data_IF_445343741507
#
_entry.id   IF_445343741507
#
_cell.length_a   1.000
_cell.length_b   1.000
_cell.length_c   1.000
_cell.angle_alpha   90.00
_cell.angle_beta   90.00
_cell.angle_gamma   90.00
#
_symmetry.space_group_name_H-M   'P 1'
#
loop_
_entity.id
_entity.type
_entity.pdbx_description
1 polymer ?
#
# COMPACT_ATOMS: atom_id res chain seq x y z
N UNK A 1 -16.17 5.64 -2.69
CA UNK A 1 -15.41 5.82 -1.28
C UNK A 1 -14.49 5.27 -1.32
N UNK A 2 -13.07 5.81 -1.01
CA UNK A 2 -11.53 4.96 -0.72
C UNK A 2 -11.71 4.68 0.66
N UNK A 3 -10.89 2.92 1.01
CA UNK A 3 -10.38 3.01 2.52
C UNK A 3 -9.34 3.57 2.54
N UNK A 4 -9.22 3.94 4.13
CA UNK A 4 -7.84 4.38 4.72
C UNK A 4 -7.38 3.53 5.39
N UNK A 5 -5.78 3.22 4.84
CA UNK A 5 -4.90 2.17 5.84
C UNK A 5 -4.35 3.05 6.86
N UNK A 6 -4.17 2.67 8.03
CA UNK A 6 -3.57 3.31 9.03
C UNK A 6 -2.02 2.27 8.84
N UNK A 7 -0.77 2.88 8.75
CA UNK A 7 0.20 2.60 8.14
C UNK A 7 1.18 2.53 9.79
N UNK A 8 0.94 1.07 10.12
CA UNK A 8 1.64 0.55 11.61
C UNK A 8 2.97 0.68 11.84
N UNK A 9 3.80 1.90 11.80
CA UNK A 9 5.20 1.95 11.37
C UNK A 9 5.83 2.54 12.92
N UNK A 10 5.56 1.92 13.60
CA UNK A 10 5.70 1.87 14.66
C UNK A 10 6.86 0.77 15.54
N UNK A 11 7.43 0.98 16.48
CA UNK A 11 8.82 0.31 17.01
C UNK A 11 8.47 -1.22 17.41
N UNK A 12 7.50 -1.02 18.34
CA UNK A 12 7.20 -1.85 19.29
C UNK A 12 5.33 -2.41 18.67
N UNK A 13 5.07 -3.89 18.81
CA UNK A 13 3.46 -4.46 18.62
C UNK A 13 2.70 -3.39 19.45
N UNK A 14 3.51 -3.46 21.15
CA UNK A 14 2.44 -2.71 21.73
C UNK A 14 2.10 -1.56 21.87
N UNK A 15 2.63 -0.77 21.51
CA UNK A 15 2.09 0.87 21.05
C UNK A 15 1.27 0.81 19.75
N UNK A 16 1.51 -0.40 19.02
CA UNK A 16 0.68 -0.53 18.05
C UNK A 16 -0.79 -0.26 18.45
N UNK A 17 -0.79 -1.73 19.68
CA UNK A 17 -2.24 -2.18 19.96
C UNK A 17 -2.98 -0.98 21.06
N UNK A 18 -2.05 -0.31 21.68
CA UNK A 18 -2.24 1.27 22.52
C UNK A 18 -3.01 2.19 21.59
N UNK A 19 -2.22 2.09 20.15
CA UNK A 19 -2.93 3.21 19.24
C UNK A 19 -4.26 2.75 19.06
N UNK A 20 -4.59 1.12 18.53
CA UNK A 20 -5.71 0.74 17.71
C UNK A 20 -6.98 0.67 18.82
N UNK A 21 -6.28 0.69 20.10
CA UNK A 21 -7.50 0.93 21.43
C UNK A 21 -8.25 2.50 21.20
N UNK A 22 -7.53 3.32 20.25
CA UNK A 22 -8.01 4.85 20.99
C UNK A 22 -9.29 4.92 19.26
N UNK A 23 -8.67 4.10 18.26
CA UNK A 23 -9.12 4.01 17.16
C UNK A 23 -10.70 2.99 16.84
N UNK A 24 -11.67 2.82 17.32
CA UNK A 24 -12.44 2.20 17.40
C UNK A 24 -13.03 2.01 15.81
N UNK A 25 -13.08 3.26 14.98
CA UNK A 25 -13.44 2.71 13.36
C UNK A 25 -12.92 2.62 12.87
N UNK A 26 -11.30 1.96 12.93
CA UNK A 26 -10.62 1.97 12.14
C UNK A 26 -10.98 0.33 11.63
N UNK A 27 -10.64 0.09 10.42
CA UNK A 27 -10.80 -1.43 9.46
C UNK A 27 -9.68 -1.74 8.80
N UNK A 28 -8.67 -1.23 8.70
CA UNK A 28 -7.27 -1.70 7.54
C UNK A 28 -5.93 -0.93 8.45
N UNK A 29 -5.36 -1.62 8.48
CA UNK A 29 -3.75 -1.35 8.93
C UNK A 29 -2.81 -2.32 8.34
N UNK A 30 -1.79 -1.40 8.08
CA UNK A 30 -0.13 -1.98 6.87
C UNK A 30 0.63 -2.60 7.95
N UNK A 31 0.69 -3.61 7.88
CA UNK A 31 2.12 -3.83 8.67
C UNK A 31 3.35 -3.77 8.18
N UNK A 32 4.15 -3.45 8.12
CA UNK A 32 5.69 -3.32 7.30
C UNK A 32 6.77 -4.01 7.97
N UNK A 33 8.14 -3.90 7.32
CA UNK A 33 8.45 -4.77 7.60
C UNK A 33 9.67 -4.72 9.38
N UNK A 34 9.51 -3.60 9.23
CA UNK A 34 9.58 -2.99 10.94
C UNK A 34 9.09 -4.01 11.84
N UNK A 35 7.70 -4.39 11.95
CA UNK A 35 6.78 -4.96 12.89
C UNK A 35 6.81 -6.13 12.92
N UNK A 36 7.16 -6.74 11.25
CA UNK A 36 6.83 -8.09 11.05
C UNK A 36 8.16 -8.45 11.76
N UNK A 37 9.39 -7.96 11.25
CA UNK A 37 10.63 -8.17 11.69
C UNK A 37 10.82 -8.55 13.54
N UNK A 38 10.15 -7.95 14.27
CA UNK A 38 10.58 -7.60 15.77
C UNK A 38 9.28 -8.84 16.15
N UNK A 39 8.05 -8.92 15.79
CA UNK A 39 6.48 -9.54 16.15
C UNK A 39 6.79 -10.70 15.47
N UNK A 40 6.90 -10.80 13.93
CA UNK A 40 6.69 -12.02 13.45
C UNK A 40 5.09 -12.33 13.44
N UNK A 41 4.33 -13.14 12.52
CA UNK A 41 3.33 -13.76 11.72
C UNK A 41 2.26 -13.64 13.29
N UNK A 42 2.52 -13.88 14.70
CA UNK A 42 1.12 -14.22 15.54
C UNK A 42 0.90 -12.36 15.53
N UNK A 43 1.61 -11.47 15.49
CA UNK A 43 1.15 -10.24 15.54
C UNK A 43 0.26 -9.87 14.28
N UNK A 44 0.10 -10.43 13.38
CA UNK A 44 -0.90 -10.28 12.42
C UNK A 44 -2.31 -10.89 12.57
N UNK A 45 -1.81 -11.98 13.17
CA UNK A 45 -3.00 -13.14 13.71
C UNK A 45 -3.54 -12.25 14.94
N UNK A 46 -3.28 -11.74 15.65
CA UNK A 46 -3.83 -10.49 16.84
C UNK A 46 -5.01 -9.42 16.50
N UNK A 47 -4.36 -8.83 15.35
CA UNK A 47 -4.92 -7.84 14.45
C UNK A 47 -6.06 -8.19 13.88
N UNK A 48 -6.16 -9.45 12.79
CA UNK A 48 -6.99 -10.18 12.49
C UNK A 48 -8.28 -10.52 13.63
N UNK A 49 -7.83 -11.14 14.34
CA UNK A 49 -8.72 -11.95 15.64
C UNK A 49 -9.69 -10.91 16.07
N UNK A 50 -8.72 -9.35 16.46
CA UNK A 50 -9.38 -8.18 16.70
C UNK A 50 -10.32 -7.50 15.65
N UNK A 51 -10.26 -7.92 14.29
CA UNK A 51 -11.46 -7.90 13.34
C UNK A 51 -10.63 -7.05 12.30
N UNK A 52 -9.17 -6.78 12.31
CA UNK A 52 -9.08 -5.60 11.33
C UNK A 52 -8.30 -6.49 10.30
N UNK A 53 -8.93 -5.47 8.90
CA UNK A 53 -8.17 -5.99 7.35
C UNK A 53 -6.18 -5.78 7.63
N UNK A 54 -5.45 -6.50 7.28
CA UNK A 54 -4.58 -6.19 7.52
C UNK A 54 -4.09 -6.41 6.47
N UNK A 55 -3.02 -5.25 5.57
CA UNK A 55 -2.53 -5.09 4.48
C UNK A 55 -0.88 -5.46 4.65
N UNK A 56 -0.25 -6.41 4.63
CA UNK A 56 1.10 -6.95 4.74
C UNK A 56 1.76 -6.44 3.58
N UNK A 57 2.87 -5.52 4.34
CA UNK A 57 3.40 -4.65 3.34
C UNK A 57 4.92 -5.09 2.86
N UNK A 58 5.25 -6.11 2.49
CA UNK A 58 6.92 -6.68 3.19
C UNK A 58 7.46 -6.44 1.42
N UNK A 59 6.85 -5.89 0.63
CA UNK A 59 7.46 -6.01 -1.17
C UNK A 59 8.09 -7.21 -1.21
N UNK A 60 7.87 -7.69 -1.43
CA UNK A 60 8.25 -9.43 -1.72
C UNK A 60 8.81 -9.08 -3.48
N UNK A 61 10.42 -9.80 -3.56
CA UNK A 61 10.79 -10.11 -4.69
C UNK A 61 12.34 -10.81 -4.61
N UNK A 62 11.60 -11.92 -5.16
CA UNK A 62 12.54 -13.00 -4.85
C UNK A 62 11.97 -13.84 -6.20
N UNK A 63 12.74 -15.03 -6.71
CA UNK A 63 12.39 -16.27 -7.51
C UNK A 63 11.24 -16.57 -7.10
N UNK A 64 10.13 -16.85 -8.24
CA UNK A 64 8.79 -17.37 -7.76
C UNK A 64 8.36 -18.48 -7.04
N UNK A 65 8.91 -19.13 -6.65
CA UNK A 65 8.50 -20.36 -5.79
C UNK A 65 8.47 -20.16 -4.05
N UNK A 66 9.44 -19.05 -4.02
CA UNK A 66 10.02 -18.47 -2.77
C UNK A 66 8.69 -17.55 -2.34
N UNK A 67 8.57 -16.40 -3.29
CA UNK A 67 7.26 -15.38 -3.36
C UNK A 67 6.09 -16.23 -3.73
N UNK A 68 6.04 -17.33 -4.30
CA UNK A 68 4.57 -18.39 -4.14
C UNK A 68 4.43 -18.56 -2.62
N UNK A 69 5.23 -19.39 -1.99
CA UNK A 69 5.57 -19.69 -0.71
C UNK A 69 5.16 -18.86 0.59
N UNK A 70 5.80 -17.18 0.60
CA UNK A 70 5.35 -16.05 0.81
C UNK A 70 4.24 -16.16 0.69
N UNK A 71 3.44 -15.74 0.05
CA UNK A 71 2.18 -15.52 -0.40
C UNK A 71 0.93 -16.48 0.54
N UNK A 72 1.23 -18.03 0.30
CA UNK A 72 0.59 -18.78 1.30
C UNK A 72 0.87 -18.79 2.29
N UNK A 73 2.31 -18.30 3.02
CA UNK A 73 2.10 -18.05 4.35
C UNK A 73 1.30 -16.95 4.87
N UNK A 74 1.24 -15.78 4.23
CA UNK A 74 0.06 -14.29 4.07
C UNK A 74 -1.24 -14.98 4.35
N UNK A 75 -1.29 -15.60 3.51
CA UNK A 75 -3.09 -16.21 3.32
C UNK A 75 -3.52 -16.74 4.73
N UNK A 76 -2.39 -18.11 5.33
CA UNK A 76 -2.80 -18.47 6.16
C UNK A 76 -2.75 -17.97 7.66
N UNK A 77 -2.18 -16.64 7.88
CA UNK A 77 -1.97 -16.09 8.82
C UNK A 77 -3.30 -15.01 9.04
N UNK A 78 -4.01 -14.97 7.76
CA UNK A 78 -5.26 -14.22 7.59
C UNK A 78 -5.43 -12.70 7.11
N UNK A 79 -4.09 -11.94 6.40
CA UNK A 79 -3.94 -11.14 5.89
C UNK A 79 -4.66 -10.99 4.70
N UNK A 80 -5.57 -9.45 4.59
CA UNK A 80 -6.32 -9.51 3.41
C UNK A 80 -5.83 -9.02 2.01
N UNK A 81 -4.62 -8.20 2.05
CA UNK A 81 -3.96 -7.74 1.34
C UNK A 81 -2.20 -8.18 1.55
N UNK A 82 -1.28 -8.01 0.41
CA UNK A 82 0.17 -8.08 0.31
C UNK A 82 0.53 -7.62 -0.72
N UNK A 83 1.89 -6.98 -0.75
CA UNK A 83 2.62 -6.45 -1.63
C UNK A 83 3.94 -7.12 -2.33
N UNK A 84 3.97 -7.09 -3.73
CA UNK A 84 5.20 -7.87 -3.85
C UNK A 84 5.75 -6.85 -5.25
N UNK A 85 7.30 -6.45 -5.24
CA UNK A 85 7.18 -5.91 -6.66
C UNK A 85 7.35 -6.31 -7.90
N UNK A 86 6.49 -5.30 -8.83
CA UNK A 86 6.38 -5.99 -10.58
C UNK A 86 7.77 -5.88 -11.35
N UNK A 87 8.76 -5.64 -10.75
CA UNK A 87 10.28 -5.93 -10.89
C UNK A 87 10.54 -7.50 -11.28
N UNK A 88 9.83 -8.03 -10.06
CA UNK A 88 10.24 -9.77 -10.23
C UNK A 88 10.05 -10.32 -11.23
N UNK A 89 9.28 -9.87 -12.08
CA UNK A 89 9.50 -10.20 -13.17
C UNK A 89 7.74 -10.87 -13.71
N UNK A 90 7.10 -11.31 -14.84
CA UNK A 90 5.81 -12.16 -15.01
C UNK A 90 5.89 -13.52 -14.28
N UNK A 91 6.48 -14.39 -14.32
CA UNK A 91 6.55 -15.99 -13.95
C UNK A 91 5.88 -15.57 -12.01
N UNK A 92 7.00 -14.64 -11.40
CA UNK A 92 7.05 -14.49 -10.02
C UNK A 92 5.79 -14.16 -9.86
N UNK A 93 4.99 -12.70 -10.31
CA UNK A 93 3.54 -12.23 -10.58
C UNK A 93 2.21 -13.34 -10.64
N UNK A 94 2.59 -13.93 -11.82
CA UNK A 94 1.75 -15.22 -11.79
C UNK A 94 1.74 -16.66 -10.94
N UNK A 95 2.38 -16.81 -10.67
CA UNK A 95 2.86 -17.84 -9.15
C UNK A 95 2.80 -17.50 -8.41
N UNK A 96 2.61 -16.16 -7.54
CA UNK A 96 1.99 -15.36 -6.88
C UNK A 96 0.29 -15.42 -6.79
N UNK A 97 0.05 -15.29 -8.22
CA UNK A 97 -1.45 -14.46 -7.81
C UNK A 97 -1.97 -16.24 -8.18
N UNK A 98 -1.75 -16.86 -8.29
CA UNK A 98 -1.94 -18.35 -8.18
C UNK A 98 -1.92 -18.86 -6.95
N UNK A 99 -1.41 -18.69 -6.01
CA UNK A 99 -0.97 -19.07 -4.80
C UNK A 99 -1.78 -18.17 -3.65
N UNK A 100 -2.34 -17.06 -4.42
CA UNK A 100 -3.12 -15.89 -3.57
C UNK A 100 -4.43 -16.88 -3.32
N UNK A 101 -4.98 -17.43 -4.34
CA UNK A 101 -6.06 -18.39 -4.37
C UNK A 101 -7.66 -17.26 -4.28
N UNK A 102 -7.96 -16.52 -4.56
CA UNK A 102 -8.56 -15.16 -4.42
C UNK A 102 -8.95 -14.87 -3.15
N UNK A 103 -8.24 -15.32 -1.79
CA UNK A 103 -8.21 -14.85 -0.51
C UNK A 103 -7.70 -13.53 -0.31
N UNK A 104 -6.82 -13.38 -0.98
CA UNK A 104 -5.55 -12.62 -0.22
C UNK A 104 -5.56 -11.29 -1.84
N UNK A 105 -5.62 -10.41 -1.70
CA UNK A 105 -5.16 -9.48 -2.66
C UNK A 105 -4.00 -9.18 -2.88
N UNK A 106 -3.42 -9.01 -3.85
CA UNK A 106 -2.10 -9.13 -4.18
C UNK A 106 -2.18 -7.47 -4.68
N UNK A 107 -0.78 -6.57 -4.78
CA UNK A 107 -1.20 -5.48 -4.86
C UNK A 107 0.46 -5.60 -5.64
N UNK A 108 0.74 -4.87 -6.58
CA UNK A 108 2.13 -4.77 -7.16
C UNK A 108 2.70 -3.36 -6.89
N UNK A 109 3.88 -3.90 -6.21
CA UNK A 109 4.48 -2.42 -6.42
C UNK A 109 5.32 -1.87 -7.10
N UNK A 110 4.81 -0.60 -8.25
CA UNK A 110 5.63 -0.40 -9.33
C UNK A 110 6.87 0.48 -8.68
N UNK A 111 7.01 1.64 -9.28
CA UNK A 111 8.41 2.71 -8.80
C UNK A 111 7.94 3.36 -7.53
N UNK A 112 8.81 2.80 -6.35
CA UNK A 112 8.77 3.27 -5.11
C UNK A 112 8.53 5.19 -5.41
N UNK A 113 7.56 5.22 -4.08
CA UNK A 113 7.29 6.96 -3.84
C UNK A 113 8.44 7.87 -3.86
N UNK A 114 9.52 7.11 -3.58
CA UNK A 114 11.09 8.13 -2.73
C UNK A 114 11.53 8.07 -3.85
N UNK A 115 12.24 7.65 -5.60
CA UNK A 115 12.67 7.81 -6.05
C UNK A 115 12.15 8.84 -6.92
N UNK A 116 13.03 9.84 -7.62
CA UNK A 116 13.21 10.81 -8.48
C UNK A 116 13.34 9.98 -9.87
N UNK A 117 13.38 10.21 -10.88
CA UNK A 117 13.48 9.97 -12.28
C UNK A 117 15.06 9.54 -12.54
N UNK A 118 15.42 10.68 -12.20
CA UNK A 118 17.14 10.05 -12.00
C UNK A 118 17.53 9.25 -11.36
N UNK A 119 17.43 8.94 -9.89
CA UNK A 119 18.01 7.86 -9.12
C UNK A 119 17.36 6.10 -9.48
N UNK A 120 16.00 6.25 -10.12
CA UNK A 120 15.43 5.07 -10.30
C UNK A 120 15.69 4.83 -11.82
N UNK A 121 16.41 5.62 -12.63
CA UNK A 121 16.95 4.97 -14.10
C UNK A 121 18.17 4.34 -13.61
N UNK A 122 19.50 4.98 -13.15
CA UNK A 122 20.42 4.52 -12.29
C UNK A 122 20.03 2.82 -11.51
N UNK A 123 19.07 2.88 -10.35
CA UNK A 123 18.90 1.97 -10.13
C UNK A 123 18.35 0.41 -11.17
N UNK A 124 17.50 0.74 -12.31
CA UNK A 124 17.34 0.40 -13.29
C UNK A 124 18.71 0.06 -14.10
N UNK A 125 19.37 0.57 -14.14
CA UNK A 125 20.78 0.53 -15.20
C UNK A 125 20.07 1.58 -16.59
N UNK A 126 19.36 2.32 -16.63
CA UNK A 126 18.85 3.14 -17.32
C UNK A 126 19.41 4.66 -17.62
N UNK A 127 19.86 5.44 -18.52
CA UNK A 127 20.75 6.89 -18.42
C UNK A 127 19.19 7.41 -18.34
N UNK A 128 17.97 7.17 -18.76
CA UNK A 128 16.94 8.03 -18.51
C UNK A 128 15.45 7.23 -18.74
N UNK A 129 14.55 7.37 -17.59
CA UNK A 129 13.57 7.01 -16.94
C UNK A 129 12.30 8.17 -17.56
N UNK A 130 11.14 8.02 -18.02
CA UNK A 130 10.03 8.49 -17.54
C UNK A 130 9.36 7.49 -16.83
N UNK A 131 8.77 8.52 -15.42
CA UNK A 131 8.09 7.99 -14.28
C UNK A 131 6.93 7.63 -14.67
N UNK A 132 6.41 8.31 -15.38
CA UNK A 132 4.53 8.04 -15.01
C UNK A 132 4.45 6.56 -16.44
N UNK A 133 5.23 6.46 -17.59
CA UNK A 133 5.32 5.62 -18.70
C UNK A 133 6.02 4.13 -17.71
N UNK A 134 6.49 4.31 -17.18
CA UNK A 134 7.56 3.26 -16.35
C UNK A 134 6.16 2.67 -15.45
N UNK A 135 5.43 3.18 -14.22
CA UNK A 135 4.39 3.04 -13.94
C UNK A 135 3.11 2.67 -14.45
N UNK A 136 2.93 2.98 -15.61
CA UNK A 136 1.86 2.56 -16.25
C UNK A 136 2.40 1.18 -17.00
N UNK A 137 3.48 0.88 -17.48
CA UNK A 137 4.24 -0.43 -17.98
C UNK A 137 4.22 -1.66 -17.01
N UNK A 138 4.51 -1.40 -15.53
CA UNK A 138 4.61 -1.86 -14.46
C UNK A 138 2.96 -2.57 -14.02
N UNK A 139 2.02 -1.33 -14.07
CA UNK A 139 0.61 -1.63 -13.72
C UNK A 139 0.15 -2.57 -14.62
N UNK A 140 0.49 -2.74 -16.04
CA UNK A 140 0.01 -3.11 -16.99
C UNK A 140 0.31 -4.83 -16.84
N UNK A 141 2.24 -4.82 -16.41
CA UNK A 141 2.17 -6.44 -16.68
C UNK A 141 1.74 -6.73 -15.13
N UNK A 142 1.31 -6.38 -14.18
CA UNK A 142 0.99 -6.23 -12.70
C UNK A 142 -0.61 -6.99 -13.27
N UNK A 143 -1.57 -6.17 -13.87
CA UNK A 143 -2.71 -6.52 -14.38
C UNK A 143 -3.08 -7.66 -15.10
N UNK A 144 -2.05 -7.84 -16.07
CA UNK A 144 -1.75 -8.88 -17.31
C UNK A 144 -1.78 -10.07 -16.06
N UNK A 145 -0.96 -10.43 -15.35
CA UNK A 145 -0.24 -11.33 -14.37
C UNK A 145 -1.67 -11.76 -13.16
N UNK A 146 -2.42 -11.21 -13.28
CA UNK A 146 -3.66 -11.39 -12.57
C UNK A 146 -3.69 -11.08 -10.87
N UNK A 147 -3.08 -9.76 -10.70
CA UNK A 147 -2.94 -9.09 -9.28
C UNK A 147 -4.23 -8.19 -9.80
N UNK A 148 -4.60 -7.64 -7.94
CA UNK A 148 -5.93 -7.29 -7.91
C UNK A 148 -5.78 -5.82 -8.10
N UNK A 149 -4.23 -5.60 -7.63
CA UNK A 149 -4.02 -3.87 -7.60
C UNK A 149 -2.62 -3.28 -7.46
N UNK A 150 -2.43 -2.16 -7.95
CA UNK A 150 -0.82 -1.79 -7.49
C UNK A 150 -0.88 -0.55 -6.31
N UNK A 151 0.33 -0.42 -6.14
CA UNK A 151 1.01 0.81 -5.51
C UNK A 151 1.60 2.00 -6.56
N UNK A 152 1.42 3.25 -6.32
CA UNK A 152 1.72 4.49 -7.07
C UNK A 152 1.80 5.50 -6.42
N UNK A 153 2.68 6.47 -6.42
CA UNK A 153 2.03 7.73 -6.11
C UNK A 153 0.70 8.50 -6.51
N UNK A 154 0.10 9.81 -5.81
CA UNK A 154 -0.88 10.61 -6.18
C UNK A 154 -0.68 10.98 -7.39
N UNK A 155 0.14 11.01 -8.25
CA UNK A 155 0.18 11.78 -9.37
C UNK A 155 0.13 10.85 -10.81
N UNK A 156 0.11 9.59 -10.45
CA UNK A 156 -0.17 8.53 -11.54
C UNK A 156 -1.31 7.95 -11.34
N UNK A 157 -1.78 7.82 -10.24
CA UNK A 157 -3.89 8.08 -9.81
C UNK A 157 -4.50 7.49 -11.51
N UNK A 158 -4.61 9.25 -11.97
CA UNK A 158 -5.55 9.26 -12.78
C UNK A 158 -5.03 8.85 -14.12
N UNK A 159 -3.85 8.63 -14.48
CA UNK A 159 -2.98 8.34 -15.57
C UNK A 159 -3.63 6.45 -15.53
N UNK A 160 -3.48 5.54 -14.38
CA UNK A 160 -3.35 4.50 -13.96
C UNK A 160 -5.50 3.93 -14.08
N UNK A 161 -5.95 5.14 -13.40
CA UNK A 161 -7.47 4.82 -13.83
C UNK A 161 -8.19 4.69 -15.17
N UNK A 162 -7.51 6.00 -16.04
CA UNK A 162 -7.76 5.93 -17.29
C UNK A 162 -7.07 4.73 -17.95
N UNK A 163 -6.41 3.90 -17.84
CA UNK A 163 -5.68 2.95 -18.63
C UNK A 163 -6.61 1.77 -18.54
N UNK A 164 -6.72 1.59 -17.14
CA UNK A 164 -6.91 0.03 -16.35
C UNK A 164 -8.04 0.03 -15.68
N UNK A 165 -8.81 1.04 -15.99
CA UNK A 165 -10.70 1.14 -15.77
C UNK A 165 -10.50 0.77 -13.93
N UNK A 166 -11.79 0.73 -13.51
CA UNK A 166 -12.20 0.97 -12.40
C UNK A 166 -12.14 -0.05 -11.99
N UNK A 167 -11.96 -1.38 -11.88
CA UNK A 167 -11.64 -2.32 -11.02
C UNK A 167 -10.28 -3.08 -10.46
N UNK A 168 -9.46 -2.08 -11.14
CA UNK A 168 -8.12 -2.32 -10.36
C UNK A 168 -7.88 -1.60 -9.10
N UNK A 169 -7.88 -2.04 -8.19
CA UNK A 169 -7.12 -1.49 -6.62
C UNK A 169 -5.88 -0.43 -6.79
N UNK A 170 -6.06 0.78 -6.76
CA UNK A 170 -5.11 1.50 -6.83
C UNK A 170 -4.41 2.12 -5.34
N UNK A 171 -3.56 1.48 -4.39
CA UNK A 171 -3.12 1.81 -3.37
C UNK A 171 -2.35 2.82 -3.46
N UNK A 172 -2.59 3.91 -2.50
CA UNK A 172 -1.73 5.20 -2.46
C UNK A 172 -1.10 5.85 -0.96
N UNK A 173 -0.28 5.68 -0.69
CA UNK A 173 0.91 6.39 0.28
C UNK A 173 0.94 7.39 -0.29
N UNK A 174 1.55 8.52 0.70
CA UNK A 174 2.00 9.77 0.77
C UNK A 174 1.29 10.75 0.87
N UNK A 175 0.03 10.29 1.54
CA UNK A 175 -0.94 11.24 1.71
C UNK A 175 -0.70 12.24 2.96
N UNK A 176 -0.87 13.07 3.07
CA UNK A 176 -0.62 14.15 4.03
C UNK A 176 -1.52 15.23 3.94
N UNK A 177 -1.53 16.30 5.03
CA UNK A 177 -2.58 17.56 5.03
C UNK A 177 -1.68 18.25 4.38
N UNK A 178 -2.52 19.82 4.13
CA UNK A 178 -1.84 20.67 3.43
C UNK A 178 -0.79 21.16 4.77
N UNK A 179 -1.03 21.17 5.73
CA UNK A 179 -0.21 21.98 6.59
C UNK A 179 0.70 20.41 7.25
N UNK A 180 0.87 19.43 6.97
CA UNK A 180 2.32 18.44 7.36
C UNK A 180 3.39 18.94 6.74
N UNK A 181 4.41 19.06 7.58
CA UNK A 181 5.61 19.14 7.00
C UNK A 181 6.37 17.99 5.92
N UNK A 182 6.76 18.51 5.02
CA UNK A 182 7.53 17.77 4.10
C UNK A 182 8.79 16.79 4.60
N UNK A 183 8.62 15.66 3.68
CA UNK A 183 9.27 14.29 4.76
C UNK A 183 10.14 14.04 3.26
N UNK A 184 10.98 12.27 3.78
CA UNK A 184 11.16 11.78 3.22
C UNK A 184 10.20 10.79 1.02
N UNK A 185 9.16 11.65 1.48
CA UNK A 185 8.66 11.35 0.43
C UNK A 185 7.90 12.42 -1.09
N UNK A 186 8.50 12.19 -1.85
CA UNK A 186 8.98 13.51 -2.56
C UNK A 186 7.67 14.19 -3.34
N UNK A 187 6.72 12.48 -3.64
CA UNK A 187 5.23 12.82 -4.58
C UNK A 187 3.82 12.24 -3.68
N UNK A 188 3.61 13.69 -2.89
CA UNK A 188 2.26 13.77 -1.93
C UNK A 188 1.27 14.43 -2.33
N UNK A 189 0.07 14.10 -2.02
CA UNK A 189 -1.25 14.85 -2.46
C UNK A 189 -2.00 14.54 -1.12
N UNK A 190 -3.42 15.31 -0.93
CA UNK A 190 -4.29 15.25 0.33
C UNK A 190 -5.23 14.20 -0.54
N UNK A 191 -6.08 13.47 1.16
CA UNK A 191 -6.61 12.51 0.55
C UNK A 191 -7.90 12.64 -0.65
N UNK A 192 -8.20 13.88 -0.61
CA UNK A 192 -9.15 14.46 -1.58
C UNK A 192 -9.22 14.47 -2.88
N UNK A 193 -7.64 15.13 -3.17
CA UNK A 193 -6.88 14.84 -4.36
C UNK A 193 -6.60 13.45 -4.69
N UNK A 194 -6.32 12.63 -4.28
CA UNK A 194 -5.98 11.15 -4.51
C UNK A 194 -7.21 10.62 -4.60
N UNK A 195 -7.94 10.40 -4.01
CA UNK A 195 -9.76 9.68 -4.32
C UNK A 195 -10.42 10.37 -5.43
N UNK A 196 -10.30 11.67 -5.81
CA UNK A 196 -11.07 12.36 -6.63
C UNK A 196 -10.07 11.81 -8.22
N UNK A 197 -9.19 11.51 -8.05
CA UNK A 197 -8.28 11.08 -8.97
C UNK A 197 -8.42 9.81 -9.21
N UNK A 198 -9.36 8.90 -8.42
CA UNK A 198 -9.63 7.30 -8.29
C UNK A 198 -8.57 6.46 -7.25
N UNK A 199 -8.23 6.57 -7.01
CA UNK A 199 -7.61 6.05 -5.67
C UNK A 199 -8.45 5.16 -5.05
N UNK A 200 -8.31 3.90 -4.22
CA UNK A 200 -9.48 3.07 -3.92
C UNK A 200 -8.91 2.81 -2.24
N UNK A 201 -7.13 2.73 -2.05
CA UNK A 201 -7.23 2.93 -0.52
C UNK A 201 -6.02 3.98 -0.40
N UNK A 202 -5.82 4.44 0.78
CA UNK A 202 -5.12 5.77 1.23
C UNK A 202 -4.46 5.01 2.22
N UNK A 203 -2.95 5.05 2.27
CA UNK A 203 -1.83 4.83 3.26
C UNK A 203 -1.46 6.12 4.02
N UNK A 204 -2.19 5.94 5.06
CA UNK A 204 -1.29 7.12 6.51
C UNK A 204 -0.83 6.64 6.95
N UNK A 205 0.23 7.38 7.80
CA UNK A 205 1.15 6.82 8.42
C UNK A 205 1.39 7.57 9.77
N UNK A 206 2.68 8.53 9.71
CA UNK A 206 3.33 9.97 10.67
C UNK A 206 1.64 10.75 10.62
N UNK A 207 1.07 11.27 9.73
CA UNK A 207 -0.32 12.19 9.96
C UNK A 207 -1.18 12.18 11.02
N UNK A 208 -0.68 10.57 11.43
CA UNK A 208 -2.30 9.88 12.78
C UNK A 208 -1.56 9.73 14.10
N UNK A 209 0.05 8.93 13.65
CA UNK A 209 0.84 8.41 14.51
C UNK A 209 0.85 9.55 15.74
N UNK A 210 1.72 10.35 14.77
CA UNK A 210 2.85 11.54 15.70
C UNK A 210 1.78 12.89 15.93
N UNK A 211 0.51 13.11 15.02
CA UNK A 211 -0.73 13.91 15.80
C UNK A 211 -0.62 14.35 17.56
N UNK A 212 -1.10 15.30 17.91
CA UNK A 212 -1.42 15.15 19.26
C UNK A 212 -2.91 14.82 19.92
N UNK A 213 -3.92 14.59 18.59
CA UNK A 213 -4.50 13.50 18.50
C UNK A 213 -5.62 12.67 17.60
N UNK A 214 -4.72 11.28 17.52
CA UNK A 214 -4.42 10.30 16.43
C UNK A 214 -5.99 10.08 15.91
N UNK A 215 -6.65 10.47 17.16
CA UNK A 215 -8.30 10.20 16.91
C UNK A 215 -8.77 11.30 16.16
N UNK A 216 -8.47 12.34 16.45
CA UNK A 216 -9.37 13.55 15.51
C UNK A 216 -8.13 13.89 14.42
N UNK A 217 -7.31 12.75 14.02
CA UNK A 217 -6.22 13.56 13.09
C UNK A 217 -7.21 12.26 12.18
N UNK A 218 -7.33 11.00 12.73
CA UNK A 218 -7.91 9.57 11.89
C UNK A 218 -9.49 9.89 11.31
N UNK A 219 -10.33 10.84 12.22
CA UNK A 219 -11.51 11.05 11.66
C UNK A 219 -11.77 11.95 10.75
N UNK A 220 -10.51 13.21 10.72
CA UNK A 220 -10.67 13.83 9.24
C UNK A 220 -9.68 13.70 8.42
N UNK A 221 -9.17 12.53 8.29
CA UNK A 221 -8.68 11.74 7.41
C UNK A 221 -9.69 10.80 5.96
N UNK A 222 -10.68 10.39 7.39
CA UNK A 222 -12.20 9.71 7.26
C UNK A 222 -12.92 10.32 5.98
N UNK A 223 -13.19 11.38 6.82
CA UNK A 223 -13.99 12.49 6.12
C UNK A 223 -13.48 12.69 4.63
N UNK A 224 -12.11 13.09 4.72
CA UNK A 224 -11.65 13.31 2.81
C UNK A 224 -12.04 12.42 2.17
N UNK A 225 -11.93 11.04 2.84
CA UNK A 225 -12.33 9.82 1.99
C UNK A 225 -13.33 9.73 1.18
N UNK A 226 -14.41 10.10 1.89
CA UNK A 226 -15.86 10.30 2.11
C UNK A 226 -16.83 11.11 0.98
N UNK A 227 -15.76 12.31 0.94
CA UNK A 227 -16.05 13.32 0.34
C UNK A 227 -15.75 13.40 -1.59
N UNK A 228 -16.47 12.33 -2.01
CA UNK A 228 -16.43 12.12 -3.41
C UNK A 228 -17.68 12.92 -4.07
N UNK A 229 -17.89 13.99 -4.45
CA UNK A 229 -18.80 14.52 -5.20
C UNK A 229 -19.65 15.44 -4.81
N UNK A 230 -19.11 16.74 -4.47
CA UNK A 230 -19.95 17.85 -4.74
C UNK A 230 -19.25 18.51 -6.00
#
# INVERSE_FOLDING_TARGET
MAELILALDLPRGADALRLLDELPALRWVKVGPILMTREGPDFVRTLTERGLKVFLDLKWHDIPNTVAGAVTAAREIGAAMATLHTLGGRAMLEGAAVAAGGDLALIGVTVLTSHEASGYARAVGRERVNIPREVERQALVAAEAGLQGVVCSPHEVSLLRRRLGPELQIVVPGIRRRSDPATDQSRVATAKDAVANGATHLVVGRPIIEAANPAAAFEEFMEETQCSGC
#
